data_IF_303004501571
#
_entry.id   IF_303004501571
#
_cell.length_a   1.000
_cell.length_b   1.000
_cell.length_c   1.000
_cell.angle_alpha   90.00
_cell.angle_beta   90.00
_cell.angle_gamma   90.00
#
_symmetry.space_group_name_H-M   'P 1'
#
loop_
_entity.id
_entity.type
_entity.pdbx_description
1 polymer ?
#
# COMPACT_ATOMS: atom_id res chain seq x y z
N UNK A 1 -11.74 -2.81 27.76
CA UNK A 1 -10.25 -3.23 27.60
C UNK A 1 -9.50 -4.47 28.24
N UNK A 2 -9.84 -5.48 28.06
CA UNK A 2 -9.35 -6.70 28.92
C UNK A 2 -8.03 -7.12 27.64
N UNK A 3 -6.80 -6.58 28.82
CA UNK A 3 -5.52 -7.03 28.54
C UNK A 3 -5.23 -8.16 28.97
N UNK A 4 -5.39 -9.09 27.58
CA UNK A 4 -4.92 -11.08 28.01
C UNK A 4 -3.76 -11.18 27.02
N UNK A 5 -2.64 -10.79 27.63
CA UNK A 5 -1.67 -11.80 27.34
C UNK A 5 -0.27 -11.40 28.07
N UNK A 6 -0.51 -11.85 29.18
CA UNK A 6 0.63 -11.94 30.50
C UNK A 6 1.15 -13.13 30.06
N UNK A 7 1.90 -13.45 29.42
CA UNK A 7 3.06 -14.32 29.51
C UNK A 7 3.83 -14.11 30.78
N UNK A 8 3.27 -14.80 31.63
CA UNK A 8 4.07 -14.63 33.27
C UNK A 8 5.26 -15.32 33.21
N UNK A 9 6.43 -13.72 33.29
CA UNK A 9 7.30 -13.75 34.21
C UNK A 9 7.34 -13.48 35.81
N UNK A 10 7.54 -13.67 36.21
CA UNK A 10 7.18 -13.74 37.89
C UNK A 10 6.82 -12.53 37.99
N UNK A 11 6.05 -11.80 39.25
CA UNK A 11 5.61 -11.11 39.85
C UNK A 11 6.89 -10.59 40.82
N UNK A 12 7.49 -9.93 40.54
CA UNK A 12 8.40 -9.21 41.67
C UNK A 12 9.00 -7.97 41.40
N UNK A 13 8.13 -6.90 41.82
CA UNK A 13 10.01 -6.27 42.83
C UNK A 13 10.55 -6.88 43.51
N UNK A 14 12.18 -7.12 44.02
CA UNK A 14 12.75 -7.72 44.66
C UNK A 14 13.73 -8.79 44.49
N UNK A 15 14.63 -8.90 43.31
CA UNK A 15 15.57 -9.87 43.03
C UNK A 15 17.16 -8.73 42.26
N UNK A 16 17.38 -7.41 43.15
CA UNK A 16 18.84 -7.92 43.22
C UNK A 16 18.91 -6.99 41.93
N UNK A 17 18.09 -6.14 40.64
CA UNK A 17 18.11 -6.48 39.28
C UNK A 17 17.98 -4.51 38.86
N UNK A 18 19.48 -3.61 38.46
CA UNK A 18 18.86 -2.76 37.98
C UNK A 18 18.51 -2.66 36.84
N UNK A 19 17.90 -1.39 35.89
CA UNK A 19 17.55 -1.07 34.46
C UNK A 19 18.69 -0.47 33.98
N UNK A 20 19.22 -0.86 33.26
CA UNK A 20 19.96 0.42 32.01
C UNK A 20 19.87 0.06 30.49
N UNK A 21 19.96 1.33 29.87
CA UNK A 21 19.34 1.43 28.47
C UNK A 21 18.06 1.32 28.16
N UNK A 22 17.34 1.45 28.52
CA UNK A 22 15.84 1.45 28.74
C UNK A 22 15.35 2.25 26.76
N UNK A 23 14.76 1.86 25.78
CA UNK A 23 14.45 2.03 24.59
C UNK A 23 12.59 1.83 24.51
N UNK A 24 12.82 2.56 23.73
CA UNK A 24 11.01 2.58 23.82
C UNK A 24 10.93 2.65 22.10
N UNK A 25 10.06 2.02 21.59
CA UNK A 25 9.96 1.82 20.07
C UNK A 25 8.32 1.87 19.46
N UNK A 26 8.27 1.66 18.10
CA UNK A 26 6.90 1.13 17.68
C UNK A 26 7.36 -0.09 17.11
N UNK A 27 6.72 -1.35 17.55
CA UNK A 27 6.55 -2.55 16.52
C UNK A 27 6.22 -1.85 14.86
N UNK A 28 7.04 -2.88 14.38
CA UNK A 28 7.15 -2.55 12.41
C UNK A 28 5.73 -2.91 11.85
N UNK A 29 5.06 -4.11 12.58
CA UNK A 29 3.95 -4.95 11.72
C UNK A 29 2.52 -4.61 12.82
N UNK A 30 2.87 -4.79 13.44
CA UNK A 30 1.97 -5.26 15.04
C UNK A 30 1.88 -3.73 15.80
N UNK A 31 0.65 -3.83 16.51
CA UNK A 31 0.17 -2.57 17.20
C UNK A 31 0.69 -3.03 18.47
N UNK A 32 2.03 -3.16 18.55
CA UNK A 32 2.64 -3.03 20.08
C UNK A 32 4.12 -2.51 19.96
N UNK A 33 4.12 -2.00 21.29
CA UNK A 33 5.26 -1.07 21.86
C UNK A 33 6.26 -2.21 21.95
N UNK A 34 7.50 -1.71 21.82
CA UNK A 34 8.98 -2.97 21.48
C UNK A 34 9.74 -2.26 22.87
N UNK A 35 9.98 -2.22 24.09
CA UNK A 35 10.62 -1.66 25.34
C UNK A 35 12.04 -2.51 25.25
N UNK A 36 12.89 -2.14 25.10
CA UNK A 36 14.26 -2.88 24.74
C UNK A 36 14.96 -2.39 26.45
N UNK A 37 15.75 -3.20 26.81
CA UNK A 37 16.40 -3.18 28.16
C UNK A 37 17.41 -3.76 28.77
N UNK A 38 18.88 -3.07 29.17
CA UNK A 38 19.46 -4.00 30.20
C UNK A 38 19.37 -4.60 31.38
N UNK A 39 19.23 -5.43 32.34
CA UNK A 39 19.19 -5.92 32.91
C UNK A 39 20.56 -6.10 34.11
N UNK A 40 20.73 -5.76 35.16
CA UNK A 40 22.19 -6.00 35.66
C UNK A 40 22.48 -6.89 36.58
N UNK A 41 22.26 -8.31 36.86
CA UNK A 41 22.35 -8.90 37.72
C UNK A 41 23.05 -8.59 38.52
N UNK A 42 22.94 -7.64 40.04
CA UNK A 42 24.10 -7.67 41.27
C UNK A 42 24.60 -8.73 41.89
N UNK A 43 24.43 -9.84 41.42
CA UNK A 43 25.25 -10.55 42.60
C UNK A 43 26.20 -11.15 41.18
N UNK A 44 25.77 -11.18 40.13
CA UNK A 44 26.93 -12.03 39.16
C UNK A 44 27.81 -10.86 38.22
N UNK A 45 27.24 -9.45 38.32
CA UNK A 45 27.98 -8.16 37.75
C UNK A 45 27.63 -8.75 35.83
N UNK A 46 26.64 -9.32 35.44
CA UNK A 46 26.54 -10.19 34.33
C UNK A 46 24.82 -9.15 33.54
N UNK A 47 25.47 -8.56 32.28
CA UNK A 47 24.40 -7.70 31.65
C UNK A 47 23.39 -8.57 30.85
N UNK A 48 22.19 -8.78 31.15
CA UNK A 48 21.42 -9.09 29.77
C UNK A 48 20.23 -8.07 29.36
N UNK A 49 20.34 -8.71 27.61
CA UNK A 49 19.52 -7.85 26.92
C UNK A 49 18.31 -8.47 27.00
N UNK A 50 17.11 -7.90 27.78
CA UNK A 50 15.94 -8.03 27.53
C UNK A 50 15.28 -7.48 26.81
N UNK A 51 13.97 -7.92 26.01
CA UNK A 51 12.88 -7.48 25.10
C UNK A 51 11.47 -7.44 25.73
N UNK A 52 10.54 -6.43 25.71
CA UNK A 52 9.40 -7.03 26.09
C UNK A 52 8.35 -6.21 25.21
N UNK A 53 6.74 -7.07 24.86
CA UNK A 53 6.37 -6.47 23.86
C UNK A 53 5.36 -6.15 24.57
N UNK A 54 4.49 -4.89 24.51
CA UNK A 54 2.88 -4.50 25.07
C UNK A 54 2.29 -4.42 23.70
N UNK A 55 1.51 -5.73 23.90
CA UNK A 55 0.28 -5.84 22.30
C UNK A 55 -0.81 -4.86 22.68
N UNK A 56 -1.34 -3.67 22.45
CA UNK A 56 -2.25 -2.48 22.22
C UNK A 56 -3.62 -3.38 21.68
N UNK A 57 -4.66 -4.24 21.84
CA UNK A 57 -5.65 -4.93 21.59
C UNK A 57 -6.83 -3.93 21.29
N UNK A 58 -7.21 -3.23 20.36
CA UNK A 58 -8.33 -2.59 19.84
C UNK A 58 -7.77 -0.84 19.32
N UNK A 59 -6.66 -0.63 19.24
CA UNK A 59 -6.50 0.47 18.78
C UNK A 59 -7.09 1.46 17.41
N UNK A 60 -8.28 2.21 18.31
CA UNK A 60 -9.07 2.81 17.05
C UNK A 60 -8.64 3.90 17.23
N UNK A 61 -9.68 5.11 16.00
CA UNK A 61 -10.22 6.73 16.13
C UNK A 61 -10.39 7.44 17.83
N UNK A 62 -11.03 6.28 18.07
CA UNK A 62 -11.44 6.93 19.56
C UNK A 62 -10.41 7.12 20.81
N UNK A 63 -9.31 5.98 20.57
CA UNK A 63 -8.48 6.23 21.71
C UNK A 63 -7.88 7.40 22.09
N UNK A 64 -8.14 7.81 23.14
CA UNK A 64 -7.20 9.12 23.85
C UNK A 64 -6.13 8.80 24.34
N UNK A 65 -4.74 9.07 23.63
CA UNK A 65 -2.97 9.17 23.81
C UNK A 65 -2.83 9.09 25.09
N UNK A 66 -3.37 10.20 25.54
CA UNK A 66 -3.32 10.48 26.94
C UNK A 66 -3.68 9.06 27.90
N UNK A 67 -5.06 9.00 28.06
CA UNK A 67 -5.32 7.79 28.77
C UNK A 67 -4.74 6.68 28.48
N UNK A 68 -4.50 6.34 27.19
CA UNK A 68 -3.70 4.73 26.83
C UNK A 68 -2.19 5.13 27.46
N UNK A 69 -1.00 6.32 27.53
CA UNK A 69 -0.31 6.80 28.08
C UNK A 69 -0.10 6.33 29.75
N UNK A 70 -1.37 6.59 30.40
CA UNK A 70 -1.49 6.06 31.47
C UNK A 70 -1.44 4.92 31.87
N UNK A 71 -2.46 4.11 31.37
CA UNK A 71 -2.48 2.63 31.48
C UNK A 71 -1.24 1.65 31.13
N UNK A 72 -0.16 2.25 30.30
CA UNK A 72 0.81 1.88 30.20
C UNK A 72 1.50 1.85 31.38
N UNK A 73 1.67 3.18 31.52
CA UNK A 73 2.27 3.65 32.86
C UNK A 73 2.53 2.56 33.99
N UNK A 74 1.22 2.52 33.49
CA UNK A 74 -0.11 1.78 35.95
C UNK A 74 0.87 -0.14 35.34
N UNK A 75 0.43 -0.33 34.49
CA UNK A 75 1.01 -1.64 34.28
C UNK A 75 2.31 -2.42 34.44
N UNK A 76 3.18 -1.10 33.20
CA UNK A 76 4.61 -1.40 33.32
C UNK A 76 5.59 -0.65 33.75
N UNK A 77 5.42 -1.08 35.14
CA UNK A 77 6.87 -0.38 36.24
C UNK A 77 7.91 0.08 35.27
N UNK A 78 8.25 -0.83 34.29
CA UNK A 78 9.54 -0.80 33.50
C UNK A 78 9.66 0.73 33.20
N UNK A 79 8.47 1.21 32.77
CA UNK A 79 8.99 2.67 32.02
C UNK A 79 9.10 3.55 32.67
N UNK A 80 9.95 4.33 33.17
CA UNK A 80 10.00 5.88 33.85
C UNK A 80 9.18 6.63 33.38
N UNK A 81 8.42 7.45 34.43
CA UNK A 81 7.63 8.57 33.95
C UNK A 81 8.41 9.68 33.31
N UNK A 82 9.69 9.74 33.36
CA UNK A 82 10.33 10.73 32.54
C UNK A 82 10.51 10.33 30.74
N UNK A 83 9.85 9.19 30.58
CA UNK A 83 10.04 8.46 29.24
C UNK A 83 8.03 8.82 28.53
N UNK A 84 7.40 9.15 29.55
CA UNK A 84 6.28 9.57 29.06
C UNK A 84 6.11 10.02 27.83
N UNK A 85 6.98 11.33 27.50
CA UNK A 85 6.96 12.17 25.85
C UNK A 85 7.24 10.31 24.76
N UNK A 86 7.87 9.95 25.10
CA UNK A 86 8.40 9.27 23.97
C UNK A 86 7.21 8.44 23.95
N UNK A 87 6.70 7.17 25.23
CA UNK A 87 6.23 6.49 24.74
C UNK A 87 4.68 6.67 24.11
N UNK A 88 4.14 8.30 24.33
CA UNK A 88 3.12 8.98 24.23
C UNK A 88 3.25 9.28 22.33
N UNK A 89 4.18 9.37 21.70
CA UNK A 89 4.73 9.71 20.33
C UNK A 89 4.71 8.46 20.08
N UNK A 90 4.96 7.17 20.39
CA UNK A 90 5.17 5.90 19.83
C UNK A 90 3.37 5.67 20.09
N UNK A 91 3.29 5.74 20.99
CA UNK A 91 1.82 5.06 20.50
C UNK A 91 0.48 6.16 19.94
N UNK A 92 0.90 7.48 19.82
CA UNK A 92 0.46 8.06 18.30
C UNK A 92 0.89 7.65 17.09
N UNK A 93 1.79 7.42 16.93
CA UNK A 93 2.14 7.12 15.53
C UNK A 93 1.72 5.73 15.42
N UNK A 94 1.63 4.46 16.33
CA UNK A 94 0.79 3.31 16.09
C UNK A 94 -0.34 3.74 15.77
N UNK A 95 -1.15 4.81 16.41
CA UNK A 95 -2.51 4.96 16.49
C UNK A 95 -2.70 5.54 15.13
N UNK A 96 -2.11 6.39 14.92
CA UNK A 96 -2.13 7.56 12.96
C UNK A 96 -2.13 5.94 12.26
N UNK A 97 -0.92 4.82 12.35
CA UNK A 97 -1.04 3.72 11.39
C UNK A 97 -1.85 2.41 11.34
N UNK A 98 -3.11 2.36 12.84
CA UNK A 98 -4.25 1.66 12.71
C UNK A 98 -5.34 2.45 11.87
N UNK A 99 -5.42 3.78 12.14
CA UNK A 99 -6.49 4.46 11.34
C UNK A 99 -6.02 4.03 9.79
N UNK A 100 -4.98 3.92 9.32
CA UNK A 100 -4.41 4.07 7.89
C UNK A 100 -4.94 2.59 7.69
N UNK A 101 -4.71 1.69 8.45
CA UNK A 101 -5.00 0.52 8.23
C UNK A 101 -6.73 -0.04 8.71
N UNK A 102 -7.81 0.34 9.22
CA UNK A 102 -8.96 0.14 9.83
C UNK A 102 -10.04 1.22 9.31
N UNK A 103 -9.42 2.79 8.64
CA UNK A 103 -10.65 3.41 8.06
C UNK A 103 -11.15 2.58 7.24
N UNK A 104 -12.79 2.80 7.28
CA UNK A 104 -13.26 1.97 6.27
C UNK A 104 -12.95 2.67 4.96
N UNK A 105 -12.75 1.17 3.62
CA UNK A 105 -12.31 1.59 2.43
C UNK A 105 -13.54 2.76 1.78
N UNK A 106 -14.73 2.14 2.13
CA UNK A 106 -15.62 3.38 1.58
C UNK A 106 -15.40 4.67 1.48
N UNK A 107 -15.25 5.49 2.89
CA UNK A 107 -15.05 7.00 3.44
C UNK A 107 -13.48 7.20 2.56
N UNK A 108 -12.15 6.53 2.68
CA UNK A 108 -11.41 6.92 1.59
C UNK A 108 -11.69 6.99 0.19
N UNK A 109 -12.31 6.04 -0.65
CA UNK A 109 -13.13 6.38 -1.57
C UNK A 109 -13.42 7.31 -2.53
N UNK A 110 -14.51 7.95 -1.46
CA UNK A 110 -14.47 9.44 -1.66
C UNK A 110 -13.80 10.39 -1.98
N UNK A 111 -12.86 10.71 -0.66
CA UNK A 111 -11.62 11.88 -0.34
C UNK A 111 -10.50 11.20 -1.77
N UNK A 112 -9.99 10.13 -2.00
CA UNK A 112 -9.41 10.08 -2.97
C UNK A 112 -9.80 10.02 -4.53
N UNK A 113 -10.83 10.01 -4.97
CA UNK A 113 -11.87 10.54 -6.31
C UNK A 113 -11.84 12.07 -6.21
N UNK A 114 -11.85 12.21 -5.13
CA UNK A 114 -11.66 14.07 -5.26
C UNK A 114 -10.47 14.66 -6.38
N UNK A 115 -9.05 13.56 -5.42
CA UNK A 115 -7.93 13.85 -6.38
C UNK A 115 -7.90 13.54 -7.84
N UNK A 116 -8.83 12.95 -8.04
CA UNK A 116 -9.10 12.67 -9.76
C UNK A 116 -9.36 14.08 -10.61
N UNK A 117 -9.77 14.72 -9.87
CA UNK A 117 -10.05 16.08 -10.07
C UNK A 117 -9.47 17.07 -10.39
N UNK A 118 -8.36 17.03 -9.77
CA UNK A 118 -7.48 17.89 -9.77
C UNK A 118 -6.16 17.67 -10.96
N UNK A 119 -4.77 18.46 -10.09
CA UNK A 119 -4.16 17.99 -11.09
C UNK A 119 -3.01 17.04 -11.19
N UNK A 120 -2.41 17.22 -12.59
CA UNK A 120 -1.42 15.69 -12.33
C UNK A 120 -0.85 14.93 -11.24
N UNK A 121 -0.04 15.71 -10.36
CA UNK A 121 0.11 15.31 -9.57
C UNK A 121 -1.01 14.62 -8.31
N UNK A 122 -1.82 15.46 -8.31
CA UNK A 122 -2.54 14.82 -6.97
C UNK A 122 -3.24 13.22 -7.15
N UNK A 123 -3.59 13.42 -8.59
CA UNK A 123 -4.32 12.16 -9.57
C UNK A 123 -3.15 10.96 -9.08
N UNK A 124 -2.17 10.98 -9.18
CA UNK A 124 -1.02 9.89 -8.72
C UNK A 124 -1.06 9.87 -7.86
N UNK A 125 -0.97 10.80 -6.98
CA UNK A 125 -1.19 10.85 -4.99
C UNK A 125 -2.59 9.74 -5.45
N UNK A 126 -4.10 10.06 -5.42
CA UNK A 126 -4.89 9.39 -5.26
C UNK A 126 -5.23 8.15 -5.68
N UNK A 127 -3.78 7.91 -7.21
CA UNK A 127 -4.16 6.70 -7.52
C UNK A 127 -3.27 5.93 -6.65
N UNK A 128 -1.73 5.88 -6.22
CA UNK A 128 -1.23 5.40 -5.21
C UNK A 128 -1.83 4.80 -4.01
N UNK A 129 -2.60 5.95 -3.24
CA UNK A 129 -3.37 5.99 -2.45
C UNK A 129 -4.62 4.68 -2.66
N UNK A 130 -5.06 4.11 -3.72
CA UNK A 130 -6.30 3.66 -3.90
C UNK A 130 -5.81 2.16 -4.22
N UNK A 131 -4.38 2.07 -4.57
CA UNK A 131 -4.03 0.95 -4.48
C UNK A 131 -3.22 0.40 -3.83
N UNK A 132 -2.69 1.25 -2.81
CA UNK A 132 -2.31 0.93 -0.81
C UNK A 132 -3.49 0.33 -0.71
N UNK A 133 -5.01 0.78 -0.51
CA UNK A 133 -5.88 0.21 -0.10
C UNK A 133 -6.37 -1.22 -0.74
N UNK A 134 -6.10 -1.55 -1.77
CA UNK A 134 -6.62 -2.66 -2.94
C UNK A 134 -5.37 -4.01 -2.19
N UNK A 135 -4.16 -3.49 -1.26
CA UNK A 135 -3.38 -4.71 -0.58
C UNK A 135 -4.24 -5.74 0.68
N UNK A 136 -5.22 -4.80 0.78
CA UNK A 136 -5.79 -5.90 2.05
C UNK A 136 -7.29 -6.17 1.32
N UNK A 137 -7.09 -7.55 1.37
CA UNK A 137 -8.10 -8.64 0.57
C UNK A 137 -9.34 -7.76 0.83
N UNK A 138 -9.79 -7.70 2.24
CA UNK A 138 -10.92 -7.28 2.70
C UNK A 138 -11.30 -5.77 2.05
N UNK A 139 -10.88 -5.05 1.43
CA UNK A 139 -11.20 -4.02 0.82
C UNK A 139 -11.65 -4.73 -0.68
N UNK A 140 -11.28 -5.17 -1.49
CA UNK A 140 -11.46 -5.50 -2.53
C UNK A 140 -12.86 -5.52 -2.90
N UNK A 141 -13.89 -6.26 -2.90
CA UNK A 141 -14.67 -6.53 -2.87
C UNK A 141 -15.81 -5.21 -3.11
N UNK A 142 -15.41 -4.41 -2.02
CA UNK A 142 -15.98 -2.63 -1.49
C UNK A 142 -15.34 -1.86 -2.27
N UNK A 143 -14.01 -1.76 -3.23
CA UNK A 143 -13.79 -0.90 -3.87
C UNK A 143 -14.43 -1.31 -5.57
N UNK A 144 -14.06 -2.68 -5.68
CA UNK A 144 -14.78 -2.60 -7.24
C UNK A 144 -16.16 -2.30 -7.38
N UNK A 145 -16.84 -2.46 -5.97
CA UNK A 145 -18.38 -2.37 -6.08
C UNK A 145 -19.11 -0.61 -6.39
N UNK A 146 -17.91 -0.08 -6.23
CA UNK A 146 -17.95 1.45 -5.75
C UNK A 146 -17.79 1.62 -7.51
N UNK A 147 -18.60 2.13 -8.42
CA UNK A 147 -18.53 2.23 -9.41
C UNK A 147 -18.17 3.62 -9.51
N UNK A 148 -18.32 4.78 -8.92
CA UNK A 148 -17.86 5.99 -9.03
C UNK A 148 -16.47 5.85 -8.66
N UNK A 149 -15.50 4.77 -8.10
CA UNK A 149 -13.96 4.88 -8.13
C UNK A 149 -14.17 4.15 -9.42
N UNK A 150 -14.43 2.92 -9.75
CA UNK A 150 -14.09 2.26 -11.33
C UNK A 150 -14.16 3.53 -12.18
N UNK A 151 -15.21 4.11 -12.61
CA UNK A 151 -15.55 5.05 -13.36
C UNK A 151 -14.56 5.94 -13.67
N UNK A 152 -14.24 7.07 -12.47
CA UNK A 152 -13.16 7.76 -12.20
C UNK A 152 -12.11 7.41 -12.50
N UNK A 153 -11.42 6.03 -12.30
CA UNK A 153 -10.01 5.09 -12.47
C UNK A 153 -9.98 5.02 -13.77
N UNK A 154 -11.16 4.90 -14.52
CA UNK A 154 -11.38 4.17 -16.09
C UNK A 154 -11.59 5.70 -16.97
N UNK A 155 -11.84 6.50 -16.70
CA UNK A 155 -11.85 8.25 -17.14
C UNK A 155 -10.67 8.57 -17.23
N UNK A 156 -9.87 8.64 -16.15
CA UNK A 156 -8.15 9.16 -15.77
C UNK A 156 -7.28 7.99 -16.56
N UNK A 157 -7.69 7.30 -16.63
CA UNK A 157 -6.33 6.13 -17.69
C UNK A 157 -6.80 6.47 -19.09
N UNK A 158 -8.10 6.81 -19.73
CA UNK A 158 -8.16 7.11 -21.01
C UNK A 158 -8.33 8.33 -21.74
N UNK A 159 -8.06 9.84 -20.57
CA UNK A 159 -7.54 10.61 -20.31
C UNK A 159 -6.11 10.96 -20.87
N UNK A 160 -5.13 10.42 -19.95
CA UNK A 160 -3.95 10.97 -19.06
C UNK A 160 -2.99 9.36 -19.34
N UNK A 161 -3.22 8.68 -20.03
CA UNK A 161 -2.51 7.31 -19.66
C UNK A 161 -1.04 7.42 -21.00
N UNK A 162 -1.40 8.35 -22.44
CA UNK A 162 -0.52 9.11 -23.41
C UNK A 162 0.58 10.20 -22.67
N UNK A 163 0.12 10.76 -21.46
CA UNK A 163 0.75 11.74 -21.31
C UNK A 163 1.72 11.20 -19.60
N UNK A 164 0.92 10.83 -18.77
CA UNK A 164 1.63 10.15 -17.75
C UNK A 164 1.65 8.31 -17.75
N UNK A 165 2.52 8.10 -18.05
CA UNK A 165 3.01 6.23 -17.95
C UNK A 165 2.65 5.92 -16.30
N UNK A 166 3.57 6.50 -15.13
CA UNK A 166 3.24 6.14 -14.09
C UNK A 166 1.86 5.92 -13.60
N UNK A 167 1.04 6.78 -13.87
CA UNK A 167 -0.02 6.62 -13.51
C UNK A 167 -0.76 6.00 -14.09
N UNK A 168 -0.84 5.79 -15.60
CA UNK A 168 -1.51 4.85 -16.05
C UNK A 168 -1.07 3.05 -15.80
N UNK A 169 0.19 3.43 -15.36
CA UNK A 169 0.57 1.78 -15.26
C UNK A 169 0.61 1.69 -13.72
N UNK A 170 -0.24 2.90 -12.61
CA UNK A 170 -0.72 2.76 -11.36
C UNK A 170 -2.19 2.14 -11.05
N UNK A 171 -2.39 2.85 -12.49
CA UNK A 171 -4.47 2.01 -12.23
C UNK A 171 -4.35 1.13 -13.32
N UNK A 172 -3.39 0.58 -14.13
CA UNK A 172 -3.71 -0.72 -14.47
C UNK A 172 -3.49 -1.77 -13.47
N UNK A 173 -2.69 -1.27 -12.49
CA UNK A 173 -2.36 -2.19 -11.63
C UNK A 173 -3.45 -2.52 -10.53
N UNK A 174 -4.23 -1.42 -10.03
CA UNK A 174 -5.44 -1.04 -9.49
C UNK A 174 -5.93 -2.37 -10.08
N UNK A 175 -6.14 -2.57 -11.26
CA UNK A 175 -7.61 -3.00 -11.93
C UNK A 175 -6.83 -5.09 -11.70
N UNK A 176 -5.53 -5.02 -12.09
CA UNK A 176 -5.16 -6.60 -11.88
C UNK A 176 -5.28 -7.00 -10.56
N UNK A 177 -5.45 -6.15 -9.11
CA UNK A 177 -5.93 -6.70 -7.75
C UNK A 177 -7.15 -7.26 -7.93
N UNK A 178 -8.39 -6.79 -9.05
CA UNK A 178 -9.28 -7.19 -8.84
C UNK A 178 -9.92 -9.01 -9.02
N UNK A 179 -9.11 -9.56 -10.15
CA UNK A 179 -9.72 -10.79 -10.71
C UNK A 179 -10.53 -11.54 -9.91
N UNK A 180 -10.13 -11.89 -8.33
CA UNK A 180 -11.24 -13.22 -7.90
C UNK A 180 -12.43 -12.30 -7.19
N UNK A 181 -12.70 -11.01 -7.38
CA UNK A 181 -14.06 -10.89 -7.25
C UNK A 181 -15.46 -10.82 -7.88
N UNK A 182 -16.45 -11.46 -7.75
CA UNK A 182 -17.40 -11.63 -8.27
C UNK A 182 -17.73 -10.54 -9.03
N UNK A 183 -17.81 -9.40 -8.98
CA UNK A 183 -17.81 -8.09 -10.39
C UNK A 183 -17.25 -7.59 -10.82
N UNK A 184 -16.01 -8.56 -11.14
CA UNK A 184 -14.62 -7.94 -11.79
C UNK A 184 -14.74 -7.81 -13.43
N UNK A 185 -16.30 -9.01 -13.73
CA UNK A 185 -16.20 -8.54 -15.16
C UNK A 185 -16.67 -7.69 -15.58
N UNK A 186 -17.73 -7.97 -14.83
CA UNK A 186 -19.38 -6.72 -14.92
C UNK A 186 -18.76 -5.64 -14.95
N UNK A 187 -18.20 -5.01 -14.21
CA UNK A 187 -17.56 -3.74 -13.83
C UNK A 187 -16.80 -3.11 -14.55
N UNK A 188 -15.30 -4.07 -15.50
CA UNK A 188 -14.37 -3.87 -16.34
C UNK A 188 -15.20 -4.07 -17.91
N UNK A 189 -16.19 -4.28 -17.85
CA UNK A 189 -17.00 -4.82 -19.06
C UNK A 189 -17.62 -2.91 -19.64
N UNK A 190 -18.26 -3.42 -18.15
CA UNK A 190 -19.09 -1.66 -18.40
C UNK A 190 -18.50 -0.15 -18.68
N UNK A 191 -17.34 -0.34 -17.97
CA UNK A 191 -16.10 0.79 -18.22
C UNK A 191 -15.21 0.68 -19.35
N UNK A 192 -15.24 -0.61 -20.41
CA UNK A 192 -14.87 -0.45 -21.51
C UNK A 192 -12.95 -0.46 -20.94
N UNK A 193 -12.80 -1.59 -19.71
CA UNK A 193 -11.30 -1.62 -19.66
C UNK A 193 -10.55 -2.39 -20.49
N UNK A 194 -11.09 -3.35 -20.70
CA UNK A 194 -10.19 -3.92 -21.85
C UNK A 194 -9.48 -3.19 -23.08
N UNK A 195 -10.79 -2.39 -23.46
CA UNK A 195 -10.81 -1.39 -24.83
C UNK A 195 -9.68 -0.60 -24.53
N UNK A 196 -9.53 0.17 -23.81
CA UNK A 196 -8.46 1.10 -23.06
C UNK A 196 -7.31 0.54 -23.02
N UNK A 197 -7.04 -0.73 -22.61
CA UNK A 197 -5.79 -1.97 -22.48
C UNK A 197 -5.63 -2.32 -23.70
N UNK A 198 -6.44 -2.30 -24.67
CA UNK A 198 -5.82 -2.72 -26.17
C UNK A 198 -5.73 -1.41 -27.10
N UNK A 199 -6.07 -0.38 -26.84
CA UNK A 199 -5.39 0.87 -26.96
C UNK A 199 -4.54 1.38 -26.96
N UNK A 200 -3.91 1.16 -25.64
CA UNK A 200 -2.62 1.37 -24.78
C UNK A 200 -1.57 0.78 -25.69
N UNK A 201 -1.78 -0.77 -25.45
CA UNK A 201 -0.85 -1.57 -26.24
C UNK A 201 -0.36 -1.13 -27.84
N UNK A 202 -1.61 -1.23 -28.50
CA UNK A 202 -1.38 -0.93 -30.14
C UNK A 202 -0.50 0.43 -29.99
N UNK A 203 -0.90 1.39 -29.23
CA UNK A 203 -0.26 3.17 -29.30
C UNK A 203 1.20 2.51 -28.90
N UNK A 204 1.80 2.15 -27.92
CA UNK A 204 3.08 1.59 -26.94
C UNK A 204 3.72 0.79 -28.70
N UNK A 205 3.28 -0.16 -29.32
CA UNK A 205 3.59 -0.53 -30.75
C UNK A 205 4.00 0.01 -31.63
N UNK A 206 3.42 1.29 -31.85
CA UNK A 206 3.11 2.03 -33.13
C UNK A 206 4.38 3.01 -32.83
N UNK A 207 4.47 3.14 -31.63
CA UNK A 207 5.44 4.53 -30.87
C UNK A 207 6.91 3.75 -30.86
N UNK A 208 6.79 2.54 -30.42
CA UNK A 208 8.31 1.58 -30.94
C UNK A 208 8.67 2.30 -32.31
N UNK A 209 7.45 1.24 -32.76
CA UNK A 209 8.21 1.54 -34.68
C UNK A 209 8.57 2.60 -34.43
N UNK A 210 8.01 3.74 -34.41
CA UNK A 210 8.59 5.27 -34.67
C UNK A 210 9.53 5.70 -34.07
N UNK A 211 10.04 5.18 -33.02
CA UNK A 211 11.00 5.57 -32.63
C UNK A 211 12.30 4.55 -32.94
N UNK A 212 12.02 3.56 -33.25
CA UNK A 212 13.21 2.50 -34.10
C UNK A 212 13.53 3.24 -35.49
N UNK A 213 12.68 4.10 -36.02
CA UNK A 213 12.89 4.88 -37.48
C UNK A 213 13.55 5.65 -37.02
N UNK A 214 13.28 6.83 -35.93
CA UNK A 214 14.24 7.54 -35.71
C UNK A 214 15.58 7.84 -35.14
N UNK A 215 15.61 6.48 -34.21
CA UNK A 215 17.09 6.47 -33.89
C UNK A 215 18.35 6.46 -34.65
N UNK A 216 17.71 6.05 -36.55
CA UNK A 216 18.41 6.58 -37.89
C UNK A 216 19.12 7.85 -37.54
N UNK A 217 18.49 8.91 -36.75
CA UNK A 217 18.29 10.23 -37.44
C UNK A 217 18.98 10.67 -36.20
N UNK A 218 19.34 10.56 -35.13
CA UNK A 218 19.41 11.48 -33.55
C UNK A 218 20.79 11.04 -33.17
N UNK A 219 21.27 12.06 -32.44
CA UNK A 219 22.63 12.01 -31.62
C UNK A 219 22.42 11.09 -30.54
N UNK A 220 23.80 9.63 -30.09
CA UNK A 220 23.37 9.03 -30.02
C UNK A 220 23.47 8.53 -28.60
N UNK A 221 24.14 9.89 -27.63
CA UNK A 221 24.81 9.79 -26.47
C UNK A 221 23.16 10.32 -25.67
N UNK A 222 22.45 11.23 -25.79
CA UNK A 222 21.14 11.42 -24.93
C UNK A 222 19.95 10.61 -24.79
N UNK A 223 20.02 9.76 -25.71
CA UNK A 223 19.38 8.60 -26.48
C UNK A 223 19.58 7.48 -25.91
N UNK A 224 21.20 7.28 -25.35
CA UNK A 224 21.51 6.21 -24.20
C UNK A 224 20.88 6.08 -23.18
N UNK A 225 21.16 7.11 -22.19
CA UNK A 225 21.17 7.78 -20.93
C UNK A 225 19.44 7.54 -20.66
N UNK A 226 18.72 8.03 -21.05
CA UNK A 226 17.33 8.01 -21.17
C UNK A 226 16.09 7.34 -21.38
N UNK A 227 17.06 5.89 -22.38
CA UNK A 227 15.99 4.64 -23.03
C UNK A 227 15.89 3.43 -21.80
N UNK A 228 17.02 3.30 -21.07
CA UNK A 228 16.69 2.17 -20.12
C UNK A 228 15.38 2.79 -19.56
N UNK A 229 15.67 3.70 -18.71
CA UNK A 229 14.36 4.46 -17.99
C UNK A 229 12.91 4.68 -18.68
N UNK A 230 12.69 5.01 -19.80
CA UNK A 230 11.83 4.93 -20.32
C UNK A 230 11.25 3.89 -20.68
N UNK A 231 12.15 2.66 -21.20
CA UNK A 231 11.87 1.52 -21.69
C UNK A 231 11.16 0.63 -20.11
N UNK A 232 11.69 1.02 -19.20
CA UNK A 232 11.06 0.16 -18.08
C UNK A 232 9.75 0.35 -17.49
N UNK A 233 9.70 1.90 -17.93
CA UNK A 233 8.66 2.29 -16.99
C UNK A 233 7.30 1.66 -18.39
N UNK A 234 7.70 1.82 -19.44
CA UNK A 234 6.47 1.25 -20.27
C UNK A 234 6.76 -0.20 -20.64
N UNK A 235 7.63 -0.93 -20.02
CA UNK A 235 7.55 -2.74 -20.04
C UNK A 235 6.42 -2.80 -18.65
N UNK A 236 6.43 -1.91 -17.55
CA UNK A 236 5.41 -1.93 -16.40
C UNK A 236 3.67 -1.73 -17.20
N UNK A 237 3.85 -1.40 -17.27
CA UNK A 237 2.86 -1.08 -18.36
C UNK A 237 1.62 -1.91 -18.88
N UNK A 238 2.57 -1.88 -20.12
CA UNK A 238 2.67 -3.04 -21.07
C UNK A 238 2.22 -4.69 -20.32
N UNK A 239 2.99 -4.84 -19.52
CA UNK A 239 2.86 -5.92 -18.65
C UNK A 239 1.54 -6.25 -17.71
N UNK A 240 1.54 -4.50 -16.85
CA UNK A 240 0.35 -4.79 -16.70
C UNK A 240 -1.14 -4.77 -17.51
N UNK A 241 -1.35 -4.19 -18.82
CA UNK A 241 -2.13 -4.71 -19.18
C UNK A 241 -2.17 -6.05 -19.58
N UNK A 242 -1.20 -6.78 -20.31
CA UNK A 242 -1.43 -7.90 -20.73
C UNK A 242 -1.96 -8.86 -19.17
N UNK A 243 -1.46 -8.42 -18.36
CA UNK A 243 -1.82 -9.66 -16.91
C UNK A 243 -3.52 -8.97 -17.14
N UNK A 244 -3.89 -8.08 -16.87
CA UNK A 244 -5.43 -7.86 -17.20
C UNK A 244 -6.06 -8.29 -18.23
N UNK A 245 -5.32 -8.66 -19.04
CA UNK A 245 -6.14 -8.79 -20.50
C UNK A 245 -6.42 -10.14 -20.40
N UNK A 246 -4.90 -11.47 -19.64
CA UNK A 246 -5.55 -12.62 -19.79
C UNK A 246 -6.35 -12.91 -18.50
N UNK A 247 -6.73 -11.61 -17.34
CA UNK A 247 -7.61 -12.20 -16.37
C UNK A 247 -9.04 -11.77 -17.30
N UNK A 248 -9.02 -10.97 -17.82
CA UNK A 248 -10.23 -11.25 -18.45
C UNK A 248 -10.75 -11.45 -19.72
N UNK A 249 -9.85 -12.49 -20.27
CA UNK A 249 -9.80 -13.69 -21.41
C UNK A 249 -10.64 -14.59 -20.55
N UNK A 250 -10.65 -15.26 -20.12
CA UNK A 250 -12.13 -16.05 -19.00
C UNK A 250 -13.11 -15.28 -20.00
N UNK A 251 -13.80 -14.51 -20.23
CA UNK A 251 -14.90 -13.85 -21.15
C UNK A 251 -14.58 -13.89 -22.61
N UNK A 252 -15.72 -14.73 -23.46
CA UNK A 252 -15.56 -15.14 -24.49
C UNK A 252 -15.55 -14.05 -25.48
N UNK A 253 -16.48 -12.76 -24.89
CA UNK A 253 -16.28 -11.46 -25.74
C UNK A 253 -15.10 -10.32 -25.78
N UNK A 254 -14.58 -11.10 -24.70
CA UNK A 254 -12.96 -9.49 -24.87
C UNK A 254 -12.05 -10.80 -25.11
N UNK A 255 -12.23 -12.05 -25.38
CA UNK A 255 -11.45 -12.66 -26.33
C UNK A 255 -11.34 -12.55 -27.85
N UNK A 256 -12.63 -12.55 -28.11
CA UNK A 256 -12.52 -12.22 -29.88
C UNK A 256 -12.48 -10.82 -30.28
N UNK A 257 -12.31 -9.64 -29.05
CA UNK A 257 -11.89 -8.58 -29.03
C UNK A 257 -10.61 -8.47 -29.58
N UNK A 258 -10.00 -9.37 -28.48
CA UNK A 258 -8.63 -9.72 -28.39
C UNK A 258 -7.88 -10.26 -29.91
N UNK A 259 -8.50 -11.26 -30.02
CA UNK A 259 -8.25 -11.61 -31.75
C UNK A 259 -8.37 -10.86 -33.08
N UNK A 260 -9.56 -10.23 -32.76
CA UNK A 260 -9.56 -9.27 -34.01
C UNK A 260 -8.77 -8.19 -34.03
N UNK A 261 -8.36 -7.60 -33.04
CA UNK A 261 -6.96 -6.68 -32.75
C UNK A 261 -5.78 -7.38 -33.09
N UNK A 262 -5.82 -8.34 -33.24
CA UNK A 262 -4.13 -9.13 -33.24
C UNK A 262 -3.34 -8.98 -32.44
N UNK A 263 -3.85 -8.93 -31.46
CA UNK A 263 -2.90 -8.72 -29.76
C UNK A 263 -2.83 -10.54 -29.40
N UNK A 264 -3.35 -10.99 -29.70
CA UNK A 264 -2.96 -12.65 -29.11
C UNK A 264 -1.79 -13.11 -29.67
N UNK A 265 -0.97 -13.00 -30.77
CA UNK A 265 -0.07 -13.07 -31.00
C UNK A 265 1.70 -12.59 -29.76
N UNK A 266 0.81 -11.70 -28.86
CA UNK A 266 1.91 -10.29 -28.17
C UNK A 266 1.78 -10.92 -26.79
N UNK A 267 0.64 -11.63 -26.33
CA UNK A 267 0.73 -12.67 -25.00
C UNK A 267 1.47 -13.95 -24.79
#
# INVERSE_FOLDING_TARGET
MYLFDILDGPNHQTNGEAIDNLTINAHPSEEAVVIKYRAINIRTRRFTGCQKLINLKDLNDDVDVQVLTNVVLEKCTIIPETMRQELEQVLYYLRKRSIHRNKPAREWSLSYIELFYEDTNEKNRGALCILELTKTTANLEVLIENETLIGALARVFREDWKKNFDLAATIIRIFVQFPYCSQFHAALSHHKIGALCMNAMEYELKRGDLWAAEIKTVDEKAARECRPLAIRKRQTLLAGCISLLINLAHDIDTELKMVRRDIVPML
#
